data_IF_229301961258
#
_entry.id   IF_229301961258
#
_cell.length_a   1.000
_cell.length_b   1.000
_cell.length_c   1.000
_cell.angle_alpha   90.00
_cell.angle_beta   90.00
_cell.angle_gamma   90.00
#
_symmetry.space_group_name_H-M   'P 1'
#
loop_
_entity.id
_entity.type
_entity.pdbx_description
1 polymer ?
#
# COMPACT_ATOMS: atom_id res chain seq x y z
N UNK A 1 -5.46 31.28 -3.55
CA UNK A 1 -4.82 29.28 -3.73
C UNK A 1 -5.74 29.28 -4.86
N UNK A 2 -5.74 29.15 -6.21
CA UNK A 2 -5.43 28.81 -6.87
C UNK A 2 -4.32 28.23 -7.69
N UNK A 3 -4.02 26.42 -8.02
CA UNK A 3 -3.13 25.88 -8.52
C UNK A 3 -3.27 26.44 -9.74
N UNK A 4 -2.07 26.58 -10.35
CA UNK A 4 -1.42 27.18 -11.45
C UNK A 4 -1.64 25.93 -12.32
N UNK A 5 -2.01 26.64 -13.86
CA UNK A 5 -2.32 25.35 -15.07
C UNK A 5 -0.95 24.95 -15.41
N UNK A 6 -0.36 25.81 -15.27
CA UNK A 6 1.10 25.67 -15.64
C UNK A 6 1.34 24.44 -14.67
N UNK A 7 2.01 24.72 -13.31
CA UNK A 7 2.61 23.68 -12.31
C UNK A 7 1.63 22.38 -12.76
N UNK A 8 -0.03 22.12 -12.68
CA UNK A 8 -0.37 20.83 -13.20
C UNK A 8 0.21 20.23 -14.62
N UNK A 9 0.52 20.69 -15.67
CA UNK A 9 1.10 20.78 -17.36
C UNK A 9 2.18 20.18 -16.54
N UNK A 10 3.21 20.82 -16.07
CA UNK A 10 4.68 20.39 -16.01
C UNK A 10 4.39 19.03 -15.16
N UNK A 11 3.67 19.00 -13.80
CA UNK A 11 4.23 17.72 -12.96
C UNK A 11 3.17 16.51 -13.89
N UNK A 12 2.34 16.35 -14.74
CA UNK A 12 1.44 15.77 -15.58
C UNK A 12 2.39 15.05 -16.92
N UNK A 13 3.36 16.50 -17.35
CA UNK A 13 3.93 15.50 -18.19
C UNK A 13 5.35 15.14 -17.54
N UNK A 14 5.53 15.10 -16.64
CA UNK A 14 6.89 14.96 -16.25
C UNK A 14 6.71 13.26 -15.97
N UNK A 15 5.18 12.89 -14.85
CA UNK A 15 4.85 11.73 -14.75
C UNK A 15 4.57 10.83 -15.99
N UNK A 16 4.30 11.33 -16.73
CA UNK A 16 4.04 10.72 -18.43
C UNK A 16 5.26 10.19 -19.34
N UNK A 17 6.11 11.21 -18.59
CA UNK A 17 7.50 10.74 -19.70
C UNK A 17 8.46 10.20 -19.22
N UNK A 18 8.22 10.45 -17.57
CA UNK A 18 9.41 9.58 -16.40
C UNK A 18 8.70 8.55 -16.33
N UNK A 19 7.91 7.87 -16.26
CA UNK A 19 6.62 6.93 -15.93
C UNK A 19 5.86 6.23 -17.17
N UNK A 20 6.28 5.87 -17.84
CA UNK A 20 5.32 5.05 -18.81
C UNK A 20 4.38 4.64 -18.74
N UNK A 21 4.95 3.58 -17.73
CA UNK A 21 3.59 2.35 -17.53
C UNK A 21 2.49 2.95 -16.39
N UNK A 22 2.40 4.19 -15.93
CA UNK A 22 1.50 4.68 -15.34
C UNK A 22 0.51 5.50 -16.15
N UNK A 23 -0.91 5.29 -15.95
CA UNK A 23 -2.17 5.74 -16.22
C UNK A 23 -2.75 6.80 -15.38
N UNK A 24 -2.45 8.05 -16.16
CA UNK A 24 -2.58 8.98 -15.08
C UNK A 24 -3.77 9.48 -15.65
N UNK A 25 -4.88 10.24 -15.01
CA UNK A 25 -6.28 10.90 -14.97
C UNK A 25 -6.21 12.15 -13.98
N UNK A 26 -6.54 13.49 -14.66
CA UNK A 26 -6.58 14.48 -13.55
C UNK A 26 -8.29 14.94 -13.54
N UNK A 27 -8.64 15.33 -12.22
CA UNK A 27 -9.99 15.52 -11.72
C UNK A 27 -10.04 16.74 -10.92
N UNK A 28 -10.73 17.90 -11.30
CA UNK A 28 -11.04 19.44 -10.31
C UNK A 28 -12.08 19.04 -9.64
N UNK A 29 -11.95 19.14 -8.35
CA UNK A 29 -12.64 19.20 -7.29
C UNK A 29 -13.47 20.22 -7.29
N UNK A 30 -14.97 20.34 -7.54
CA UNK A 30 -15.65 21.68 -7.36
C UNK A 30 -16.00 22.34 -6.24
N UNK A 31 -15.40 21.43 -5.06
CA UNK A 31 -15.84 21.69 -3.98
C UNK A 31 -14.97 22.44 -3.18
N UNK A 32 -13.29 21.59 -3.11
CA UNK A 32 -11.91 21.99 -2.53
C UNK A 32 -11.33 23.12 -3.49
N UNK A 33 -11.89 22.93 -4.78
CA UNK A 33 -10.94 23.62 -5.64
C UNK A 33 -9.78 23.32 -6.14
N UNK A 34 -9.32 22.48 -5.74
CA UNK A 34 -8.05 21.45 -5.55
C UNK A 34 -7.86 20.40 -6.73
N UNK A 35 -7.00 20.05 -7.60
CA UNK A 35 -6.62 19.04 -8.83
C UNK A 35 -6.56 17.80 -7.74
N UNK A 36 -6.64 16.63 -8.42
CA UNK A 36 -6.05 15.23 -8.00
C UNK A 36 -5.52 14.49 -9.14
N UNK A 37 -4.36 13.82 -8.70
CA UNK A 37 -3.68 13.35 -9.62
C UNK A 37 -4.43 11.28 -9.35
N UNK A 38 -5.51 10.54 -10.61
CA UNK A 38 -5.84 9.70 -10.13
C UNK A 38 -4.73 9.05 -10.67
N UNK A 39 -3.84 8.11 -10.48
CA UNK A 39 -2.53 6.80 -11.14
C UNK A 39 -2.72 5.49 -10.50
N UNK A 40 -3.06 4.92 -11.87
CA UNK A 40 -3.18 3.55 -12.14
C UNK A 40 -2.33 3.12 -13.31
N UNK A 41 -2.12 1.62 -13.38
CA UNK A 41 -1.12 0.89 -14.25
C UNK A 41 -1.99 -0.14 -15.01
N UNK A 42 -1.40 -0.71 -16.01
CA UNK A 42 -2.00 -2.07 -16.79
C UNK A 42 -1.40 -3.18 -16.11
N UNK A 43 -2.21 -4.19 -16.11
CA UNK A 43 -1.03 -5.56 -15.62
C UNK A 43 -0.24 -5.88 -15.93
N UNK A 44 0.18 -5.90 -17.32
CA UNK A 44 1.63 -5.95 -17.74
C UNK A 44 2.81 -4.79 -16.95
N UNK A 45 2.26 -3.71 -17.10
CA UNK A 45 2.80 -2.65 -16.31
C UNK A 45 3.56 -3.19 -14.81
N UNK A 46 2.25 -3.50 -14.04
CA UNK A 46 2.57 -3.97 -12.68
C UNK A 46 3.44 -5.29 -12.61
N UNK A 47 3.34 -6.05 -13.54
CA UNK A 47 4.58 -7.11 -13.28
C UNK A 47 5.55 -6.93 -13.66
N UNK A 48 6.15 -5.84 -14.50
CA UNK A 48 7.22 -5.24 -14.57
C UNK A 48 7.79 -4.35 -13.26
N UNK A 49 7.00 -3.74 -13.11
CA UNK A 49 7.17 -2.92 -11.12
C UNK A 49 7.48 -4.20 -10.17
N UNK A 50 5.91 -4.97 -10.53
CA UNK A 50 7.04 -6.22 -9.13
C UNK A 50 8.27 -7.12 -9.39
N UNK A 51 8.85 -7.14 -10.69
CA UNK A 51 10.27 -7.35 -10.84
C UNK A 51 10.94 -6.51 -10.45
N UNK A 52 11.10 -5.02 -11.13
CA UNK A 52 11.98 -4.31 -10.40
C UNK A 52 11.74 -3.85 -8.73
N UNK A 53 10.80 -4.06 -8.23
CA UNK A 53 10.42 -4.13 -6.85
C UNK A 53 11.47 -5.43 -6.01
N UNK A 54 11.80 -6.51 -7.04
CA UNK A 54 11.87 -7.74 -6.27
C UNK A 54 10.36 -7.99 -5.20
N UNK A 55 8.94 -8.10 -6.04
CA UNK A 55 8.56 -8.76 -4.90
C UNK A 55 8.84 -10.50 -4.90
N UNK A 56 7.96 -10.54 -3.93
CA UNK A 56 8.08 -11.82 -3.81
C UNK A 56 6.85 -12.68 -3.85
N UNK A 57 6.80 -13.72 -4.33
CA UNK A 57 5.03 -14.49 -4.95
C UNK A 57 5.47 -15.82 -4.47
N UNK A 58 4.31 -16.47 -4.49
CA UNK A 58 4.41 -18.37 -4.68
C UNK A 58 4.83 -18.80 -5.54
N UNK A 59 5.59 -20.00 -5.47
CA UNK A 59 5.56 -20.84 -6.69
C UNK A 59 5.07 -22.02 -6.65
N UNK A 60 4.25 -21.86 -7.86
CA UNK A 60 3.16 -23.60 -8.06
C UNK A 60 4.38 -25.31 -7.06
N UNK A 61 3.68 -25.91 -6.87
CA UNK A 61 4.26 -26.86 -6.33
C UNK A 61 5.12 -27.69 -7.31
N UNK A 62 4.67 -27.71 -8.50
CA UNK A 62 5.58 -28.41 -9.16
C UNK A 62 6.80 -27.60 -9.73
N UNK A 63 6.85 -26.57 -9.39
CA UNK A 63 8.22 -26.29 -9.17
C UNK A 63 9.17 -26.11 -7.95
N UNK A 64 8.92 -26.81 -7.18
CA UNK A 64 9.51 -26.94 -5.68
C UNK A 64 8.76 -26.09 -4.99
N UNK A 65 7.56 -25.20 -5.16
CA UNK A 65 7.04 -24.36 -3.91
C UNK A 65 7.51 -23.60 -3.35
N UNK A 66 6.91 -22.46 -2.28
CA UNK A 66 7.34 -21.92 -2.07
C UNK A 66 7.19 -20.41 -2.38
N UNK A 67 8.33 -19.51 -1.87
CA UNK A 67 8.18 -18.08 -2.36
C UNK A 67 9.42 -17.74 -3.07
N UNK A 68 9.18 -16.82 -4.05
CA UNK A 68 10.30 -16.60 -4.66
C UNK A 68 10.45 -15.43 -5.02
N UNK A 69 11.65 -14.25 -5.73
CA UNK A 69 11.57 -13.04 -6.03
C UNK A 69 10.76 -13.23 -7.53
N UNK A 70 9.99 -12.65 -7.89
CA UNK A 70 9.34 -12.67 -8.57
C UNK A 70 9.93 -12.20 -9.88
N UNK A 71 10.13 -12.85 -11.53
CA UNK A 71 10.62 -12.64 -12.25
C UNK A 71 9.14 -12.50 -14.00
N UNK A 72 9.78 -11.61 -13.87
CA UNK A 72 9.25 -11.60 -15.97
C UNK A 72 9.45 -12.46 -16.88
N UNK A 73 10.78 -13.07 -16.54
CA UNK A 73 11.06 -14.23 -17.39
C UNK A 73 10.68 -15.68 -17.53
N UNK A 74 10.23 -15.47 -16.00
CA UNK A 74 9.80 -16.96 -15.60
C UNK A 74 8.58 -16.56 -15.08
N UNK A 75 7.66 -16.32 -15.40
CA UNK A 75 6.79 -15.90 -14.72
C UNK A 75 5.45 -16.67 -14.82
N UNK A 76 5.54 -18.22 -15.24
CA UNK A 76 4.86 -19.16 -15.70
C UNK A 76 4.90 -20.01 -14.28
N UNK A 77 5.86 -19.93 -13.31
CA UNK A 77 5.85 -20.63 -12.41
C UNK A 77 5.24 -20.03 -11.09
N UNK A 78 4.62 -18.85 -11.18
CA UNK A 78 3.86 -18.50 -9.84
C UNK A 78 2.86 -18.72 -10.07
N UNK A 79 2.00 -18.81 -8.87
CA UNK A 79 0.94 -19.48 -8.50
C UNK A 79 -0.08 -17.63 -9.29
N UNK A 80 -1.38 -18.52 -9.40
CA UNK A 80 -2.24 -17.68 -9.75
C UNK A 80 -1.78 -16.66 -11.21
N UNK A 81 -0.74 -16.86 -11.78
CA UNK A 81 0.01 -15.61 -12.71
C UNK A 81 -1.00 -15.17 -13.74
N UNK A 82 -2.14 -15.61 -14.14
CA UNK A 82 -3.19 -15.61 -15.19
C UNK A 82 -4.65 -14.82 -14.61
N UNK A 83 -4.51 -15.27 -13.39
CA UNK A 83 -5.82 -14.13 -12.99
C UNK A 83 -5.17 -13.05 -12.37
N UNK A 84 -5.35 -11.92 -13.45
CA UNK A 84 -4.82 -10.38 -13.14
C UNK A 84 -5.80 -9.83 -12.07
N UNK A 85 -7.00 -10.16 -11.60
CA UNK A 85 -7.88 -9.97 -10.33
C UNK A 85 -7.14 -10.08 -8.59
N UNK A 86 -6.40 -11.17 -8.74
CA UNK A 86 -5.73 -11.94 -7.50
C UNK A 86 -4.41 -11.79 -7.69
N UNK A 87 -3.67 -12.21 -8.55
CA UNK A 87 -2.28 -12.22 -8.70
C UNK A 87 -1.65 -11.34 -7.67
N UNK A 88 -1.84 -9.90 -8.63
CA UNK A 88 -1.34 -8.62 -7.36
C UNK A 88 -2.81 -7.95 -6.09
N UNK A 89 -2.10 -8.27 -4.72
CA UNK A 89 -3.14 -7.69 -3.79
C UNK A 89 -3.72 -6.08 -3.79
N UNK A 90 -4.09 -5.65 -3.28
CA UNK A 90 -4.72 -4.15 -3.36
C UNK A 90 -3.57 -2.87 -2.77
N UNK A 91 -2.87 -3.86 -1.95
CA UNK A 91 -1.73 -3.35 -1.21
C UNK A 91 -0.23 -3.06 -1.86
N UNK A 92 -0.23 -4.34 -2.92
CA UNK A 92 0.95 -4.68 -3.58
C UNK A 92 0.68 -3.23 -4.94
N UNK A 93 -0.19 -3.40 -5.76
CA UNK A 93 -0.35 -2.46 -6.83
C UNK A 93 -0.38 -1.05 -6.40
N UNK A 94 -0.49 -0.84 -5.08
CA UNK A 94 -0.36 0.52 -4.09
C UNK A 94 0.99 0.59 -4.04
N UNK A 95 1.71 -0.55 -3.88
CA UNK A 95 3.24 -0.34 -3.21
C UNK A 95 4.41 -0.04 -4.77
N UNK A 96 3.52 -0.64 -5.79
CA UNK A 96 4.63 -0.82 -7.11
C UNK A 96 4.27 0.71 -7.43
N UNK A 97 3.41 1.32 -7.76
CA UNK A 97 2.72 2.85 -7.94
C UNK A 97 3.53 4.02 -7.37
N UNK A 98 3.12 3.76 -5.85
CA UNK A 98 4.31 4.03 -4.65
C UNK A 98 5.66 4.00 -4.96
N UNK A 99 6.44 3.18 -5.20
CA UNK A 99 7.57 3.38 -5.45
C UNK A 99 8.27 3.90 -6.74
N UNK A 100 7.25 4.14 -8.24
CA UNK A 100 7.89 4.53 -9.45
C UNK A 100 7.80 6.29 -9.36
N UNK A 101 6.35 6.75 -8.18
CA UNK A 101 6.08 7.97 -8.01
C UNK A 101 7.42 7.98 -7.19
N UNK A 102 7.64 7.68 -6.33
CA UNK A 102 9.39 7.89 -5.36
C UNK A 102 10.42 7.78 -5.87
N UNK A 103 10.38 7.00 -7.68
CA UNK A 103 11.93 7.27 -7.98
C UNK A 103 11.60 7.94 -8.67
N UNK A 104 10.47 9.03 -9.44
CA UNK A 104 10.51 9.52 -10.45
C UNK A 104 11.70 10.84 -9.96
N UNK A 105 13.08 11.06 -10.90
CA UNK A 105 13.64 11.74 -11.12
C UNK A 105 13.86 12.63 -11.92
N UNK A 106 14.22 13.87 -11.10
CA UNK A 106 14.21 15.23 -11.97
C UNK A 106 15.45 15.30 -12.81
N UNK A 107 15.53 15.91 -14.28
CA UNK A 107 16.78 15.87 -14.89
C UNK A 107 17.45 17.21 -14.78
N UNK A 108 18.63 17.23 -15.79
CA UNK A 108 19.96 18.79 -15.62
C UNK A 108 18.51 19.86 -15.99
N UNK A 109 18.44 20.73 -15.60
CA UNK A 109 17.91 21.84 -15.15
C UNK A 109 16.62 22.27 -15.07
N UNK A 110 15.91 21.38 -14.94
CA UNK A 110 14.36 21.18 -14.15
C UNK A 110 13.87 21.78 -13.35
N UNK A 111 13.09 22.46 -13.32
CA UNK A 111 12.73 23.73 -12.29
C UNK A 111 11.06 24.10 -12.44
N UNK A 112 10.28 23.82 -11.15
CA UNK A 112 9.16 24.13 -11.33
C UNK A 112 9.16 25.84 -10.19
N UNK A 113 8.45 26.89 -10.95
CA UNK A 113 8.25 28.31 -10.43
C UNK A 113 9.94 28.52 -9.86
N UNK A 114 9.93 28.68 -8.68
CA UNK A 114 10.90 29.24 -7.40
C UNK A 114 11.86 28.01 -7.17
N UNK A 115 11.60 26.45 -7.18
CA UNK A 115 12.13 25.37 -7.54
C UNK A 115 12.89 24.58 -8.11
N UNK A 116 14.45 24.68 -8.16
CA UNK A 116 15.41 24.11 -9.04
C UNK A 116 15.46 23.09 -7.91
N UNK A 117 15.46 21.83 -9.27
CA UNK A 117 15.55 20.50 -8.67
C UNK A 117 17.22 20.13 -9.15
N UNK A 118 17.79 19.38 -8.15
CA UNK A 118 18.92 19.18 -8.44
C UNK A 118 19.02 17.68 -9.76
N UNK A 119 19.86 17.05 -10.17
CA UNK A 119 20.06 16.22 -11.18
C UNK A 119 19.43 15.39 -10.27
N UNK A 120 18.97 13.96 -10.71
CA UNK A 120 18.98 12.78 -9.79
C UNK A 120 17.84 13.19 -8.53
N UNK A 121 17.43 14.16 -8.07
CA UNK A 121 16.42 14.55 -7.10
C UNK A 121 15.26 14.34 -6.88
N UNK A 122 14.75 13.13 -5.99
CA UNK A 122 12.82 12.93 -6.04
C UNK A 122 12.16 13.90 -6.54
N UNK A 123 11.20 13.94 -7.38
CA UNK A 123 10.07 14.84 -7.35
C UNK A 123 9.04 14.64 -6.79
N UNK A 124 8.05 13.83 -6.77
CA UNK A 124 7.10 13.78 -5.73
C UNK A 124 7.22 14.08 -4.07
N UNK A 125 8.33 13.53 -3.55
CA UNK A 125 8.59 13.80 -2.08
C UNK A 125 8.91 15.59 -1.72
N UNK A 126 9.79 15.60 -3.01
CA UNK A 126 10.18 17.35 -2.56
C UNK A 126 9.30 18.01 -3.35
N UNK A 127 8.46 18.16 -4.20
CA UNK A 127 6.99 18.70 -3.88
C UNK A 127 5.91 18.68 -2.94
N UNK A 128 6.12 17.64 -2.40
CA UNK A 128 5.20 17.47 -0.80
C UNK A 128 5.97 18.07 0.29
N UNK A 129 7.17 18.17 0.33
CA UNK A 129 7.87 18.60 1.53
C UNK A 129 7.59 20.03 1.34
N UNK A 130 7.46 21.05 -0.32
CA UNK A 130 7.84 22.42 -0.39
C UNK A 130 6.06 22.67 -0.27
N UNK A 131 4.99 21.78 -0.34
CA UNK A 131 3.76 22.22 0.02
C UNK A 131 3.03 22.01 -1.44
N UNK A 132 3.79 22.07 -2.17
CA UNK A 132 2.85 21.78 -4.05
C UNK A 132 2.49 20.74 -4.03
N UNK A 133 2.60 19.68 -3.90
CA UNK A 133 1.59 18.20 -3.24
C UNK A 133 1.49 18.25 -2.06
N UNK A 134 -0.28 18.44 -1.41
CA UNK A 134 -0.97 18.06 -0.33
C UNK A 134 -0.52 16.85 0.30
N UNK A 135 -0.93 15.76 -0.26
CA UNK A 135 -0.87 14.59 0.14
C UNK A 135 -0.96 13.36 -1.06
N UNK A 136 -0.13 12.21 -1.01
CA UNK A 136 -0.37 11.43 -1.53
C UNK A 136 -0.63 10.18 -0.67
N UNK A 137 -1.99 9.68 -1.50
CA UNK A 137 -2.43 8.55 -0.84
C UNK A 137 -3.06 7.16 -1.56
N UNK A 138 -3.12 6.24 -0.82
CA UNK A 138 -3.97 5.23 -1.78
C UNK A 138 -4.97 5.04 -1.75
N UNK A 139 -5.61 4.83 -2.58
CA UNK A 139 -7.50 4.90 -1.98
C UNK A 139 -8.05 3.39 -1.71
N UNK A 140 -8.65 3.05 -0.91
CA UNK A 140 -9.54 1.77 -0.40
C UNK A 140 -10.23 0.97 -1.47
N UNK A 141 -10.13 -0.25 -1.58
CA UNK A 141 -10.84 -0.95 -1.68
C UNK A 141 -12.29 -1.32 -1.01
N UNK A 142 -13.28 -0.76 -1.59
CA UNK A 142 -14.73 -0.55 -0.51
C UNK A 142 -15.26 -2.14 -0.32
N UNK A 143 -14.92 -3.25 -1.14
CA UNK A 143 -15.66 -4.18 -1.58
C UNK A 143 -15.14 -4.98 0.07
N UNK A 144 -13.33 -5.27 -0.83
CA UNK A 144 -12.44 -5.69 0.37
C UNK A 144 -12.69 -5.02 2.09
N UNK A 145 -12.55 -4.18 2.16
CA UNK A 145 -12.76 -3.32 3.29
C UNK A 145 -14.12 -3.81 4.25
N UNK A 146 -15.31 -4.33 3.35
CA UNK A 146 -16.24 -4.74 3.80
C UNK A 146 -16.33 -6.13 4.44
N UNK A 147 -15.70 -7.17 3.21
CA UNK A 147 -15.71 -8.03 3.70
C UNK A 147 -14.87 -8.48 4.98
N UNK A 148 -13.99 -7.72 4.85
CA UNK A 148 -12.46 -8.19 6.65
C UNK A 148 -13.43 -6.83 7.87
N UNK A 149 -14.19 -5.90 7.38
CA UNK A 149 -15.10 -5.53 8.58
C UNK A 149 -16.03 -6.70 8.93
N UNK A 150 -16.90 -7.41 8.29
CA UNK A 150 -17.77 -8.27 8.74
C UNK A 150 -16.69 -9.92 9.38
N UNK A 151 -15.54 -10.45 8.53
CA UNK A 151 -15.23 -11.41 9.04
C UNK A 151 -14.17 -11.30 10.14
N UNK A 152 -13.04 -9.99 10.31
CA UNK A 152 -12.87 -9.84 11.64
C UNK A 152 -13.12 -9.01 12.61
N UNK A 153 -14.00 -7.89 12.05
CA UNK A 153 -14.13 -6.61 13.47
C UNK A 153 -15.43 -7.22 13.70
N UNK A 154 -16.80 -7.81 12.88
CA UNK A 154 -17.62 -8.64 13.89
C UNK A 154 -17.98 -10.04 14.70
N UNK A 155 -16.45 -10.73 14.07
CA UNK A 155 -16.27 -11.88 14.25
C UNK A 155 -15.76 -11.86 15.59
N UNK A 156 -16.55 -11.78 16.84
CA UNK A 156 -15.93 -11.77 18.24
C UNK A 156 -15.66 -13.45 18.65
N UNK A 157 -14.47 -13.51 19.09
CA UNK A 157 -14.19 -14.63 19.87
C UNK A 157 -13.35 -15.64 18.52
N UNK A 158 -13.63 -15.18 16.99
CA UNK A 158 -12.51 -15.97 16.08
C UNK A 158 -11.23 -15.47 15.75
N UNK A 159 -10.71 -16.48 15.31
CA UNK A 159 -8.94 -16.02 15.15
C UNK A 159 -8.79 -14.83 14.11
N UNK A 160 -8.37 -14.19 14.59
CA UNK A 160 -7.73 -12.74 13.84
C UNK A 160 -7.47 -13.75 12.48
N UNK A 161 -7.94 -12.93 11.20
CA UNK A 161 -6.99 -12.96 9.68
C UNK A 161 -6.27 -12.43 9.46
N UNK A 162 -5.34 -12.97 9.74
CA UNK A 162 -4.30 -11.74 10.21
C UNK A 162 -3.35 -11.88 8.32
N UNK A 163 -3.35 -12.75 7.38
CA UNK A 163 -3.25 -13.25 6.15
C UNK A 163 -4.12 -11.53 5.57
N UNK A 164 -5.40 -12.10 5.25
CA UNK A 164 -6.32 -10.88 5.07
C UNK A 164 -5.91 -9.59 5.45
N UNK A 165 -5.64 -9.38 6.36
CA UNK A 165 -5.12 -7.83 7.18
C UNK A 165 -3.79 -7.43 6.62
N UNK A 166 -3.29 -8.73 6.42
CA UNK A 166 -1.66 -8.27 5.40
C UNK A 166 -1.70 -7.89 4.06
N UNK A 167 -2.95 -9.02 3.26
CA UNK A 167 -2.79 -8.93 2.30
C UNK A 167 -3.52 -7.20 2.01
N UNK A 168 -4.23 -7.07 2.36
CA UNK A 168 -4.72 -5.59 2.64
C UNK A 168 -4.18 -4.59 2.62
N UNK A 169 -4.22 -4.49 4.29
CA UNK A 169 -2.94 -3.55 4.89
C UNK A 169 -1.53 -3.50 4.64
N UNK A 170 -0.53 -4.48 4.57
CA UNK A 170 0.40 -5.04 4.63
C UNK A 170 0.98 -5.45 5.84
N UNK A 171 1.77 -5.80 5.68
CA UNK A 171 3.13 -6.36 6.92
C UNK A 171 3.01 -5.53 8.46
N UNK A 172 3.21 -4.50 8.09
CA UNK A 172 3.23 -3.86 9.37
C UNK A 172 2.13 -3.82 10.19
N UNK A 173 0.81 -3.50 9.55
CA UNK A 173 -0.40 -3.00 9.97
C UNK A 173 -1.16 -4.87 10.34
N UNK A 174 -0.54 -5.46 9.73
CA UNK A 174 -1.24 -7.00 10.23
C UNK A 174 0.13 -7.60 11.64
N UNK A 175 1.20 -7.16 11.59
CA UNK A 175 1.83 -7.52 12.54
C UNK A 175 1.55 -6.48 14.04
N UNK A 176 1.12 -5.31 14.02
CA UNK A 176 0.95 -4.70 15.06
C UNK A 176 -0.19 -5.61 15.46
N UNK A 177 -1.29 -5.83 14.83
CA UNK A 177 -2.75 -7.06 15.30
C UNK A 177 -2.35 -8.32 15.61
N UNK A 178 -1.42 -9.12 14.80
CA UNK A 178 -1.20 -9.98 15.51
C UNK A 178 -0.52 -10.22 16.54
N UNK A 179 0.36 -8.75 16.88
CA UNK A 179 1.16 -8.61 18.70
C UNK A 179 -0.10 -8.31 19.36
N UNK A 180 -1.31 -7.23 19.03
CA UNK A 180 -2.60 -7.04 19.72
C UNK A 180 -3.10 -8.65 20.68
N UNK A 181 -3.35 -9.62 19.40
CA UNK A 181 -4.10 -10.63 19.85
C UNK A 181 -3.14 -11.45 20.63
N UNK A 182 -2.10 -11.82 19.92
CA UNK A 182 -1.30 -12.20 21.02
C UNK A 182 -1.32 -11.74 22.36
N UNK A 183 -0.85 -10.81 22.41
CA UNK A 183 -1.05 -9.62 23.92
C UNK A 183 -2.32 -9.90 24.86
N UNK A 184 -3.51 -9.71 24.45
CA UNK A 184 -5.16 -9.58 24.51
C UNK A 184 -4.75 -11.25 25.12
N UNK A 185 -4.84 -12.51 24.32
CA UNK A 185 -5.16 -13.73 24.75
C UNK A 185 -3.40 -14.02 25.64
N UNK A 186 -2.70 -13.47 25.65
CA UNK A 186 -1.96 -13.56 27.17
C UNK A 186 -2.03 -12.65 28.25
N UNK A 187 -2.82 -11.74 28.69
CA UNK A 187 -3.60 -11.18 29.49
C UNK A 187 -4.99 -11.76 30.22
N UNK A 188 -5.23 -12.76 29.67
CA UNK A 188 -6.80 -13.63 30.06
C UNK A 188 -5.84 -14.58 31.28
N UNK A 189 -4.38 -15.28 30.88
CA UNK A 189 -4.24 -15.98 32.18
C UNK A 189 -4.03 -14.95 33.50
N UNK A 190 -3.22 -14.07 34.10
CA UNK A 190 -3.64 -13.11 34.78
C UNK A 190 -4.33 -12.39 35.46
N UNK A 191 -5.40 -12.24 34.67
CA UNK A 191 -6.76 -11.97 34.64
C UNK A 191 -7.67 -13.01 35.45
N UNK A 192 -7.39 -14.10 34.98
CA UNK A 192 -8.34 -15.12 35.62
C UNK A 192 -7.46 -16.04 37.13
N UNK A 193 -6.42 -15.48 36.76
CA UNK A 193 -5.59 -15.65 38.33
C UNK A 193 -5.53 -14.81 39.38
N UNK A 194 -6.06 -13.41 38.38
CA UNK A 194 -6.13 -12.39 39.51
C UNK A 194 -7.54 -12.32 40.25
N UNK A 195 -8.57 -12.46 39.15
CA UNK A 195 -9.86 -13.11 39.39
C UNK A 195 -10.26 -13.71 40.59
N UNK A 196 -9.72 -15.00 40.46
CA UNK A 196 -9.49 -15.97 41.67
C UNK A 196 -9.40 -15.65 42.99
N UNK A 197 -7.84 -15.09 43.04
CA UNK A 197 -7.56 -14.86 44.35
C UNK A 197 -8.45 -13.57 44.54
N UNK A 198 -8.57 -12.76 44.18
CA UNK A 198 -9.65 -11.87 44.90
C UNK A 198 -10.97 -11.75 45.63
N UNK A 199 -11.63 -12.74 44.54
CA UNK A 199 -12.87 -13.59 45.34
C UNK A 199 -12.68 -14.83 46.29
N UNK A 200 -11.47 -15.22 46.34
CA UNK A 200 -11.08 -15.67 48.06
C UNK A 200 -10.40 -14.88 49.42
N UNK A 201 -9.83 -13.65 48.72
CA UNK A 201 -9.39 -12.83 49.66
C UNK A 201 -10.69 -12.10 50.17
N UNK A 202 -11.63 -12.24 49.43
CA UNK A 202 -12.79 -11.31 49.83
C UNK A 202 -13.81 -12.05 50.51
N UNK A 203 -13.77 -13.46 50.67
CA UNK A 203 -14.22 -14.70 51.37
C UNK A 203 -13.67 -14.64 52.82
N UNK A 204 -12.59 -14.24 52.62
CA UNK A 204 -11.47 -14.36 53.82
C UNK A 204 -11.71 -13.39 55.13
N UNK A 205 -12.52 -11.98 54.78
CA UNK A 205 -12.37 -11.10 55.48
C UNK A 205 -14.80 -10.55 55.98
#
# INVERSE_FOLDING_TARGET
>A
DTTDDHTLLWLLNHIRLGIPELIVQVRHHKHTRVYAFFVTATYESLLRGADEIGLRKPVKAEFGGGMRSFSCEEDYIYENIENELYFFTSQERQNIIRYWLENLRAKQGESLHNIHFLEGQPIIPELAARGVIQQVFPLHEQRILKRLMKSWVQAVCEAQPLDEICDYFGVKIAMYFAWLGFYTSAMVYPAVFGSILYTFTESDQ
#
